data_IF_837408742182
#
_entry.id   IF_837408742182
#
_cell.length_a   1.000
_cell.length_b   1.000
_cell.length_c   1.000
_cell.angle_alpha   90.00
_cell.angle_beta   90.00
_cell.angle_gamma   90.00
#
_symmetry.space_group_name_H-M   'P 1'
#
loop_
_entity.id
_entity.type
_entity.pdbx_description
1 polymer ?
#
# COMPACT_ATOMS: atom_id res chain seq x y z
N UNK A 1 -10.34 -2.72 7.15
CA UNK A 1 -8.65 -3.31 6.38
C UNK A 1 -8.21 -3.96 5.58
N UNK A 2 -9.22 -5.07 6.03
CA UNK A 2 -9.31 -6.24 4.87
C UNK A 2 -9.85 -5.48 3.50
N UNK A 3 -10.82 -4.59 3.54
CA UNK A 3 -11.49 -4.16 1.93
C UNK A 3 -10.66 -3.49 1.50
N UNK A 4 -9.91 -2.13 2.10
CA UNK A 4 -8.92 -1.58 2.03
C UNK A 4 -7.80 -1.61 1.27
N UNK A 5 -6.94 -2.91 1.77
CA UNK A 5 -6.33 -3.52 0.99
C UNK A 5 -6.39 -4.45 -0.20
N UNK A 6 -7.06 -5.38 0.08
CA UNK A 6 -8.48 -5.63 -1.60
C UNK A 6 -8.16 -4.76 -2.47
N UNK A 7 -8.59 -3.51 -2.37
CA UNK A 7 -8.70 -2.82 -3.62
C UNK A 7 -7.44 -1.83 -4.02
N UNK A 8 -6.49 -1.89 -2.85
CA UNK A 8 -5.13 -1.38 -3.29
C UNK A 8 -4.54 -2.43 -4.16
N UNK A 9 -4.46 -3.66 -3.36
CA UNK A 9 -3.75 -5.12 -4.15
C UNK A 9 -4.71 -5.12 -5.71
N UNK A 10 -5.90 -4.95 -6.06
CA UNK A 10 -6.37 -5.20 -7.28
C UNK A 10 -6.16 -3.80 -7.92
N UNK A 11 -5.62 -2.45 -7.52
CA UNK A 11 -4.90 -1.44 -8.44
C UNK A 11 -3.79 -1.09 -8.95
N UNK A 12 -3.13 -2.57 -8.10
CA UNK A 12 -1.23 -2.05 -8.31
C UNK A 12 -0.41 -3.12 -7.94
N UNK A 13 -0.70 -4.31 -7.64
CA UNK A 13 0.28 -5.82 -7.39
C UNK A 13 -0.76 -6.92 -8.30
N UNK A 14 -2.10 -6.81 -8.53
CA UNK A 14 -2.47 -7.97 -8.84
C UNK A 14 -2.83 -8.39 -10.35
N UNK A 15 -2.16 -7.13 -11.07
CA UNK A 15 -1.69 -7.97 -13.11
C UNK A 15 -0.65 -8.95 -12.83
N UNK A 16 0.53 -8.29 -11.69
CA UNK A 16 1.46 -8.78 -11.95
C UNK A 16 1.16 -10.25 -11.47
N UNK A 17 0.45 -10.79 -10.81
CA UNK A 17 0.61 -11.89 -9.89
C UNK A 17 -0.40 -13.17 -10.99
N UNK A 18 0.40 -14.47 -10.99
CA UNK A 18 -0.47 -15.68 -11.60
C UNK A 18 -1.58 -16.06 -10.76
N UNK A 19 -2.23 -16.35 -10.97
CA UNK A 19 -3.53 -17.43 -10.36
C UNK A 19 -3.01 -17.74 -8.41
N UNK A 20 -1.85 -18.41 -8.33
CA UNK A 20 -1.27 -18.89 -7.09
C UNK A 20 -1.76 -17.66 -6.51
N UNK A 21 -0.36 -16.84 -6.97
CA UNK A 21 -0.31 -15.28 -5.49
C UNK A 21 -1.77 -14.76 -6.10
N UNK A 22 -2.24 -14.67 -6.42
CA UNK A 22 -3.65 -14.03 -6.07
C UNK A 22 -4.73 -14.70 -5.38
N UNK A 23 -4.25 -16.13 -4.88
CA UNK A 23 -5.09 -16.76 -3.68
C UNK A 23 -4.61 -17.07 -2.68
N UNK A 24 -2.79 -16.75 -2.73
CA UNK A 24 -1.94 -16.50 -1.53
C UNK A 24 -2.74 -15.08 -0.87
N UNK A 25 -2.52 -14.43 -1.39
CA UNK A 25 -3.03 -12.88 -1.37
C UNK A 25 -4.51 -12.93 -0.51
N UNK A 26 -5.08 -13.38 -1.64
CA UNK A 26 -6.53 -13.62 -0.33
C UNK A 26 -6.79 -14.61 0.71
N UNK A 27 -5.90 -15.18 1.30
CA UNK A 27 -5.57 -15.64 2.30
C UNK A 27 -4.95 -14.55 3.26
N UNK A 28 -3.95 -14.55 2.98
CA UNK A 28 -2.98 -13.76 4.15
C UNK A 28 -3.47 -12.32 4.30
N UNK A 29 -4.56 -11.93 3.93
CA UNK A 29 -4.93 -10.30 4.15
C UNK A 29 -6.21 -10.61 5.04
N UNK A 30 -6.27 -11.43 5.40
CA UNK A 30 -7.66 -12.33 6.84
C UNK A 30 -6.56 -12.07 8.02
N UNK A 31 -4.97 -12.26 7.86
CA UNK A 31 -4.13 -11.55 9.10
C UNK A 31 -3.81 -10.41 8.83
N UNK A 32 -4.15 -9.36 8.47
CA UNK A 32 -4.40 -8.34 8.35
C UNK A 32 -4.78 -7.44 9.69
N UNK A 33 -4.15 -6.82 10.45
CA UNK A 33 -4.06 -5.98 11.51
C UNK A 33 -5.43 -4.99 12.04
N UNK A 34 -6.24 -5.16 12.95
CA UNK A 34 -7.42 -3.95 12.52
C UNK A 34 -6.81 -2.49 12.54
N UNK A 35 -7.56 -1.68 12.30
CA UNK A 35 -6.70 -0.06 11.85
C UNK A 35 -6.06 0.15 12.89
N UNK A 36 -6.93 0.53 14.37
CA UNK A 36 -6.37 0.85 15.27
C UNK A 36 -4.68 0.00 15.85
N UNK A 37 -4.14 -1.23 15.29
CA UNK A 37 -3.36 -1.71 15.70
C UNK A 37 -2.32 -1.34 15.00
N UNK A 38 -3.07 -1.31 13.44
CA UNK A 38 -1.62 -1.00 12.56
C UNK A 38 -1.43 0.51 13.22
N UNK A 39 -2.33 1.42 13.27
CA UNK A 39 -1.71 2.71 13.94
C UNK A 39 -1.22 2.96 15.46
N UNK A 40 -1.38 2.23 16.06
CA UNK A 40 -0.87 2.60 17.21
C UNK A 40 1.09 1.52 17.46
N UNK A 41 0.79 0.43 15.95
CA UNK A 41 1.87 0.59 15.85
C UNK A 41 3.29 0.98 15.21
N UNK A 42 2.45 1.99 14.14
CA UNK A 42 2.74 3.18 13.86
C UNK A 42 3.57 4.54 14.82
N UNK A 43 2.90 4.52 15.55
CA UNK A 43 2.95 5.32 17.08
C UNK A 43 4.13 4.53 17.43
N UNK A 44 5.05 3.95 17.24
CA UNK A 44 5.61 2.89 18.48
C UNK A 44 5.02 2.55 19.23
N UNK A 45 3.90 2.06 19.39
CA UNK A 45 2.64 1.79 20.88
C UNK A 45 2.54 2.51 21.42
N UNK A 46 2.96 3.99 21.52
CA UNK A 46 2.01 5.21 22.15
C UNK A 46 0.98 5.27 21.93
N UNK A 47 0.15 5.48 22.99
CA UNK A 47 -1.98 5.85 22.58
C UNK A 47 -1.33 7.37 22.56
N UNK A 48 -2.87 7.31 21.89
CA UNK A 48 -3.64 8.50 21.85
C UNK A 48 -2.86 9.49 20.77
N UNK A 49 -1.99 8.86 20.01
CA UNK A 49 -1.30 9.30 18.65
C UNK A 49 -1.91 9.02 17.28
N UNK A 50 -3.39 8.38 17.57
CA UNK A 50 -3.75 8.19 16.38
C UNK A 50 -3.85 9.21 14.65
N UNK A 51 -4.88 10.37 15.72
CA UNK A 51 -4.64 11.64 14.42
C UNK A 51 -3.18 11.96 14.14
N UNK A 52 -2.22 12.09 14.60
CA UNK A 52 -1.04 12.59 14.43
C UNK A 52 -0.60 11.96 13.87
N UNK A 53 -0.39 10.53 13.59
CA UNK A 53 0.02 9.60 13.07
C UNK A 53 -0.78 9.38 11.24
N UNK A 54 -2.29 9.87 11.35
CA UNK A 54 -2.81 10.05 9.92
C UNK A 54 -2.28 10.96 9.33
N UNK A 55 -2.42 12.14 10.12
CA UNK A 55 -1.93 13.40 9.40
C UNK A 55 -0.28 13.59 8.80
N UNK A 56 0.85 12.97 9.68
CA UNK A 56 2.23 12.36 9.03
C UNK A 56 1.88 11.43 8.01
N UNK A 57 1.30 10.57 8.08
CA UNK A 57 0.97 9.92 6.82
C UNK A 57 0.47 10.94 6.01
N UNK A 58 -0.27 10.87 5.76
CA UNK A 58 -0.92 11.71 4.69
C UNK A 58 -0.09 13.09 4.05
N UNK A 59 0.70 13.94 4.74
CA UNK A 59 2.04 15.03 4.57
C UNK A 59 3.10 13.92 3.91
N UNK A 60 3.19 12.53 4.23
CA UNK A 60 4.29 11.44 3.46
C UNK A 60 3.57 11.00 1.96
N UNK A 61 2.45 10.67 1.78
CA UNK A 61 2.17 10.74 0.74
C UNK A 61 1.96 11.37 -0.47
N UNK A 62 2.02 12.79 -0.04
CA UNK A 62 1.83 13.83 -0.92
C UNK A 62 3.34 13.87 -1.74
N UNK A 63 4.80 13.64 -1.31
CA UNK A 63 5.89 13.64 -1.72
C UNK A 63 6.12 12.70 -2.53
N UNK A 64 5.81 11.36 -1.57
CA UNK A 64 5.88 9.58 -2.11
C UNK A 64 4.74 9.37 -3.86
N UNK A 65 4.04 10.13 -3.73
CA UNK A 65 3.23 9.73 -4.91
C UNK A 65 3.92 10.46 -5.86
N UNK A 66 4.86 11.58 -6.02
CA UNK A 66 5.65 12.20 -7.15
C UNK A 66 6.54 11.59 -6.80
N UNK A 67 7.55 10.58 -6.37
CA UNK A 67 8.33 10.38 -6.53
C UNK A 67 8.17 8.69 -7.29
N UNK A 68 6.98 8.20 -6.92
CA UNK A 68 6.63 6.54 -7.44
C UNK A 68 6.28 7.29 -8.52
N UNK A 69 5.79 7.92 -8.66
CA UNK A 69 5.24 8.36 -10.19
C UNK A 69 6.39 8.46 -11.48
N UNK A 70 7.39 9.61 -11.01
CA UNK A 70 8.85 9.28 -12.13
C UNK A 70 9.66 8.14 -12.14
N UNK A 71 9.42 7.46 -10.96
CA UNK A 71 10.00 5.95 -11.31
C UNK A 71 9.01 5.24 -12.49
N UNK A 72 7.89 4.77 -11.69
CA UNK A 72 6.91 4.61 -12.98
C UNK A 72 7.22 5.20 -14.68
N UNK A 73 7.24 6.51 -14.66
CA UNK A 73 6.93 7.19 -16.17
C UNK A 73 8.58 6.66 -16.43
N UNK A 74 9.80 6.60 -15.53
CA UNK A 74 11.34 6.22 -16.26
C UNK A 74 11.27 4.71 -16.95
N UNK A 75 10.56 3.81 -16.07
CA UNK A 75 10.38 2.67 -16.46
C UNK A 75 9.63 2.37 -17.74
N UNK A 76 8.81 3.47 -17.95
CA UNK A 76 8.48 3.14 -19.20
C UNK A 76 8.72 3.81 -20.56
N UNK A 77 9.45 5.29 -20.30
CA UNK A 77 10.31 5.59 -21.16
C UNK A 77 11.49 4.76 -21.67
N UNK A 78 12.18 4.25 -20.45
CA UNK A 78 13.18 3.34 -20.67
C UNK A 78 12.59 2.13 -21.09
N UNK A 79 11.48 1.95 -21.86
CA UNK A 79 10.55 0.99 -22.14
C UNK A 79 11.38 -1.00 -21.66
N UNK A 80 11.61 -0.63 -20.00
CA UNK A 80 11.53 -1.40 -19.33
C UNK A 80 10.79 -2.33 -18.10
N UNK A 81 9.02 -1.78 -18.58
CA UNK A 81 8.00 -2.47 -17.90
C UNK A 81 6.83 -2.08 -19.52
N UNK A 82 5.89 -2.75 -19.13
CA UNK A 82 5.10 -2.38 -20.40
C UNK A 82 3.86 -1.76 -19.84
N UNK A 83 3.33 -0.80 -20.17
CA UNK A 83 1.60 -0.14 -20.07
C UNK A 83 0.92 -1.09 -20.01
N UNK A 84 0.11 -1.41 -18.76
CA UNK A 84 -0.92 -2.12 -18.45
C UNK A 84 -2.43 -1.54 -19.91
#
# INVERSE_FOLDING_TARGET
MTPALKEAYSKTLMRHHNFLAKQLFNVVVHAAPYRKNLLKAAAYNHEGLEETVVGEIESHLDNFAGNVQAIVDYYYDKKLETKP
#
